data_IF_099196795837
#
_entry.id   IF_099196795837
#
_cell.length_a   1.000
_cell.length_b   1.000
_cell.length_c   1.000
_cell.angle_alpha   90.00
_cell.angle_beta   90.00
_cell.angle_gamma   90.00
#
_symmetry.space_group_name_H-M   'P 1'
#
loop_
_entity.id
_entity.type
_entity.pdbx_description
1 polymer ?
#
# COMPACT_ATOMS: atom_id res chain seq x y z
N UNK A 1 10.38 27.16 5.75
CA UNK A 1 11.29 27.87 6.42
C UNK A 1 12.00 29.67 5.97
N UNK A 2 12.47 29.18 4.72
CA UNK A 2 13.04 30.37 3.58
C UNK A 2 12.02 31.01 3.23
N UNK A 3 10.93 30.51 2.95
CA UNK A 3 9.90 31.07 2.06
C UNK A 3 9.13 31.90 3.04
N UNK A 4 8.96 31.51 3.97
CA UNK A 4 8.21 32.24 5.18
C UNK A 4 9.27 33.32 5.63
N UNK A 5 10.31 33.50 6.00
CA UNK A 5 11.40 34.56 5.92
C UNK A 5 11.40 35.53 4.73
N UNK A 6 11.69 34.99 3.42
CA UNK A 6 11.26 36.11 2.36
C UNK A 6 9.75 36.92 2.75
N UNK A 7 8.96 36.20 2.23
CA UNK A 7 7.49 36.54 2.64
C UNK A 7 7.96 37.64 3.18
N UNK A 8 8.51 37.51 4.51
CA UNK A 8 8.00 38.48 5.61
C UNK A 8 9.16 39.91 6.08
N UNK A 9 9.95 39.63 5.29
CA UNK A 9 11.48 40.30 5.20
C UNK A 9 11.64 41.32 3.74
N UNK A 10 11.66 40.41 2.75
CA UNK A 10 12.21 40.90 1.42
C UNK A 10 11.14 41.34 0.70
N UNK A 11 9.75 40.65 0.88
CA UNK A 11 8.35 41.05 -0.04
C UNK A 11 8.15 42.77 0.47
N UNK A 12 8.13 42.79 1.90
CA UNK A 12 7.80 44.62 2.54
C UNK A 12 8.78 45.74 2.27
N UNK A 13 10.17 44.98 2.07
CA UNK A 13 11.61 45.52 1.74
C UNK A 13 11.07 46.38 0.27
N UNK A 14 11.02 45.22 -0.66
CA UNK A 14 10.37 45.31 -2.40
C UNK A 14 9.46 46.09 -2.38
N UNK A 15 7.93 46.08 -1.41
CA UNK A 15 6.80 47.20 -1.99
C UNK A 15 7.50 48.51 -1.53
N UNK A 16 8.39 48.65 -0.93
CA UNK A 16 8.89 50.04 0.00
C UNK A 16 9.68 50.83 -1.00
N UNK A 17 10.57 49.66 -1.96
CA UNK A 17 11.74 50.29 -3.27
C UNK A 17 10.82 50.86 -4.71
N UNK A 18 9.59 50.22 -4.74
CA UNK A 18 8.76 49.90 -5.74
C UNK A 18 7.61 51.22 -5.79
N UNK A 19 7.92 52.07 -6.65
CA UNK A 19 7.09 53.27 -6.66
C UNK A 19 5.46 52.97 -6.74
N UNK A 20 4.65 52.55 -6.10
CA UNK A 20 3.73 52.10 -6.25
C UNK A 20 2.73 53.60 -6.28
N UNK A 21 2.34 53.77 -7.58
CA UNK A 21 1.24 55.03 -7.94
C UNK A 21 0.02 54.52 -6.82
N UNK A 22 -0.40 54.95 -6.20
CA UNK A 22 -2.47 54.90 -5.66
C UNK A 22 -2.94 55.20 -6.91
N UNK A 23 -3.52 53.59 -7.21
CA UNK A 23 -4.48 53.86 -8.37
C UNK A 23 -6.05 54.45 -7.66
N UNK A 24 -6.12 55.60 -8.24
CA UNK A 24 -7.42 56.73 -8.08
C UNK A 24 -8.20 56.06 -9.06
N UNK A 25 -9.39 55.19 -8.50
CA UNK A 25 -10.17 54.40 -9.33
C UNK A 25 -11.31 53.82 -8.40
N UNK A 26 -12.57 54.38 -8.45
CA UNK A 26 -13.66 53.18 -7.81
C UNK A 26 -13.49 51.93 -8.62
N UNK A 27 -12.56 50.88 -8.41
CA UNK A 27 -12.62 49.73 -9.06
C UNK A 27 -13.88 48.56 -8.88
N UNK A 28 -14.43 48.29 -9.53
CA UNK A 28 -15.82 47.58 -9.38
C UNK A 28 -15.15 46.67 -8.49
N UNK A 29 -14.29 45.96 -8.50
CA UNK A 29 -13.92 45.07 -7.43
C UNK A 29 -13.73 45.73 -6.09
N UNK A 30 -13.36 46.95 -5.81
CA UNK A 30 -13.56 47.61 -4.22
C UNK A 30 -14.98 48.07 -4.04
N UNK A 31 -15.80 48.16 -5.12
CA UNK A 31 -17.48 48.06 -4.73
C UNK A 31 -17.93 47.07 -4.12
N UNK A 32 -17.77 45.88 -4.84
CA UNK A 32 -18.39 44.49 -4.48
C UNK A 32 -17.65 44.40 -3.36
N UNK A 33 -16.02 44.26 -2.93
CA UNK A 33 -15.90 44.05 -1.76
C UNK A 33 -16.34 44.78 -0.70
N UNK A 34 -16.76 46.30 -0.59
CA UNK A 34 -17.61 46.98 0.42
C UNK A 34 -18.64 46.31 0.69
N UNK A 35 -19.35 46.35 -0.36
CA UNK A 35 -21.20 45.31 -0.64
C UNK A 35 -20.75 44.28 0.33
N UNK A 36 -20.17 43.39 0.07
CA UNK A 36 -20.17 42.30 0.81
C UNK A 36 -19.31 42.22 2.08
N UNK A 37 -18.73 43.07 2.33
CA UNK A 37 -18.14 43.48 4.04
C UNK A 37 -19.34 44.09 4.86
N UNK A 38 -19.99 45.17 4.03
CA UNK A 38 -21.23 45.40 4.78
C UNK A 38 -22.73 44.59 5.02
N UNK A 39 -22.44 43.33 3.86
CA UNK A 39 -23.94 42.27 4.07
C UNK A 39 -23.12 41.20 5.31
N UNK A 40 -21.89 41.19 4.95
CA UNK A 40 -21.30 40.48 6.28
C UNK A 40 -21.47 41.24 7.58
N UNK A 41 -21.42 42.01 8.02
CA UNK A 41 -21.18 43.43 8.99
C UNK A 41 -22.77 42.89 9.47
N UNK A 42 -23.53 43.74 8.62
CA UNK A 42 -25.20 43.42 8.77
C UNK A 42 -25.60 42.34 9.07
N UNK A 43 -24.84 40.79 9.38
CA UNK A 43 -25.63 39.10 9.44
C UNK A 43 -24.85 38.37 9.89
N UNK A 44 -23.66 39.39 10.75
CA UNK A 44 -22.71 38.75 11.38
C UNK A 44 -23.32 37.98 12.43
N UNK A 45 -24.43 37.82 13.16
CA UNK A 45 -25.31 37.46 14.21
C UNK A 45 -25.61 35.93 13.53
N UNK A 46 -26.25 35.67 12.17
CA UNK A 46 -26.77 34.87 11.74
C UNK A 46 -25.35 33.95 11.25
N UNK A 47 -24.36 34.76 10.55
CA UNK A 47 -23.38 33.96 9.57
C UNK A 47 -22.58 33.06 10.13
N UNK A 48 -21.93 33.78 11.87
CA UNK A 48 -21.55 33.33 12.58
C UNK A 48 -21.84 31.68 13.09
N UNK A 49 -23.25 31.64 13.69
CA UNK A 49 -23.66 30.43 14.15
C UNK A 49 -23.40 29.45 12.85
N UNK A 50 -24.07 29.93 11.80
CA UNK A 50 -24.35 29.20 10.27
C UNK A 50 -22.95 28.46 9.63
N UNK A 51 -21.89 29.27 9.17
CA UNK A 51 -20.65 29.32 9.19
C UNK A 51 -20.06 28.19 10.07
N UNK A 52 -20.10 28.51 12.05
CA UNK A 52 -19.63 27.46 12.33
C UNK A 52 -20.37 25.93 12.24
N UNK A 53 -21.60 25.81 12.40
CA UNK A 53 -22.40 24.70 12.09
C UNK A 53 -21.75 23.98 10.81
N UNK A 54 -21.99 24.72 9.56
CA UNK A 54 -21.12 24.25 8.85
C UNK A 54 -19.80 23.92 8.81
N UNK A 55 -18.93 24.08 9.08
CA UNK A 55 -17.79 23.66 9.52
C UNK A 55 -17.65 22.59 10.69
N UNK A 56 -18.37 22.38 11.57
CA UNK A 56 -18.51 21.47 12.43
C UNK A 56 -18.99 20.15 11.66
N UNK A 57 -20.34 20.27 10.74
CA UNK A 57 -21.34 19.49 9.66
C UNK A 57 -19.83 18.70 9.14
N UNK A 58 -18.85 19.21 8.17
CA UNK A 58 -17.93 19.33 7.12
C UNK A 58 -16.80 18.32 7.82
N UNK A 59 -16.52 18.64 9.40
CA UNK A 59 -15.28 17.54 10.09
C UNK A 59 -16.13 16.37 10.61
N UNK A 60 -17.66 16.43 10.95
CA UNK A 60 -18.17 15.12 10.99
C UNK A 60 -18.19 14.18 9.99
N UNK A 61 -17.73 14.27 8.89
CA UNK A 61 -17.90 13.78 7.28
C UNK A 61 -15.98 13.34 7.17
N UNK A 62 -15.35 14.07 7.77
CA UNK A 62 -13.82 13.46 7.63
C UNK A 62 -13.85 11.96 7.35
N UNK A 63 -14.09 11.26 8.71
CA UNK A 63 -14.38 10.22 9.38
C UNK A 63 -14.90 9.21 8.09
N UNK A 64 -15.55 9.36 6.91
CA UNK A 64 -15.92 8.84 6.04
C UNK A 64 -15.44 8.72 4.45
N UNK A 65 -14.52 9.66 4.56
CA UNK A 65 -13.79 9.21 4.06
C UNK A 65 -12.86 8.35 3.59
N UNK A 66 -12.51 7.64 3.03
CA UNK A 66 -11.63 6.59 2.59
C UNK A 66 -10.40 7.28 1.85
N UNK A 67 -9.43 6.72 2.62
CA UNK A 67 -8.13 6.88 2.02
C UNK A 67 -7.51 5.92 1.15
N UNK A 68 -8.15 6.27 -0.24
CA UNK A 68 -8.07 5.02 -1.49
C UNK A 68 -6.89 6.02 -2.08
N UNK A 69 -5.71 5.19 -2.17
CA UNK A 69 -4.36 5.61 -2.82
C UNK A 69 -3.90 4.79 -3.91
N UNK A 70 -5.06 4.71 -4.63
CA UNK A 70 -4.39 3.77 -6.32
C UNK A 70 -3.69 4.64 -7.18
N UNK A 71 -2.17 4.42 -6.96
CA UNK A 71 -1.88 5.07 -8.58
C UNK A 71 -2.00 5.06 -9.64
N UNK A 72 -2.62 3.71 -10.09
CA UNK A 72 -2.79 3.88 -11.81
C UNK A 72 -4.25 4.24 -11.98
N UNK A 73 -5.19 5.15 -10.78
CA UNK A 73 -6.12 6.44 -10.96
C UNK A 73 -5.57 7.67 -11.17
N UNK A 74 -4.67 7.95 -11.07
CA UNK A 74 -3.71 9.01 -11.28
C UNK A 74 -3.64 9.49 -12.31
N UNK A 75 -3.70 8.61 -13.31
CA UNK A 75 -3.59 8.81 -14.49
C UNK A 75 -4.51 8.79 -15.38
N UNK A 76 -5.33 9.44 -16.12
CA UNK A 76 -6.56 10.42 -17.22
C UNK A 76 -6.23 8.91 -17.94
N UNK A 77 -7.64 8.13 -18.05
CA UNK A 77 -7.93 7.14 -19.56
C UNK A 77 -7.86 7.44 -20.63
N UNK A 78 -7.02 8.99 -21.29
CA UNK A 78 -6.05 9.12 -22.54
C UNK A 78 -4.88 8.38 -22.63
N UNK A 79 -4.59 8.54 -21.21
CA UNK A 79 -2.66 8.06 -20.95
C UNK A 79 -3.10 6.47 -21.38
N UNK A 80 -2.77 5.65 -22.25
CA UNK A 80 -2.74 4.57 -22.77
C UNK A 80 -2.24 3.43 -21.63
N UNK A 81 -1.11 4.10 -20.66
CA UNK A 81 -0.69 3.39 -19.33
C UNK A 81 -2.15 2.40 -19.08
N UNK A 82 -3.10 3.76 -18.80
CA UNK A 82 -4.24 3.37 -18.19
C UNK A 82 -5.24 2.51 -18.48
N UNK A 83 -5.86 2.98 -19.55
CA UNK A 83 -6.60 1.29 -20.38
C UNK A 83 -5.83 0.57 -20.35
N UNK A 84 -4.52 0.38 -20.77
CA UNK A 84 -3.92 -1.20 -20.88
C UNK A 84 -3.58 -1.91 -19.53
N UNK A 85 -3.44 -1.33 -18.27
CA UNK A 85 -3.38 -1.51 -17.22
C UNK A 85 -4.78 -1.82 -16.63
N UNK A 86 -5.99 -1.60 -16.94
CA UNK A 86 -7.07 -1.50 -16.44
C UNK A 86 -7.69 -2.89 -17.10
N UNK A 87 -6.77 -3.03 -18.17
CA UNK A 87 -7.56 -4.36 -19.26
C UNK A 87 -6.64 -5.89 -18.69
N UNK A 88 -5.54 -5.02 -18.19
CA UNK A 88 -4.28 -6.57 -17.25
C UNK A 88 -5.21 -6.97 -15.96
N UNK A 89 -5.56 -5.88 -15.38
CA UNK A 89 -6.49 -6.18 -14.14
C UNK A 89 -7.45 -6.42 -14.28
N UNK A 90 -8.32 -6.21 -14.99
CA UNK A 90 -9.72 -6.77 -15.46
C UNK A 90 -9.94 -8.20 -16.14
N UNK A 91 -8.76 -8.51 -16.54
CA UNK A 91 -8.61 -9.85 -17.67
C UNK A 91 -7.54 -10.97 -17.58
N UNK A 92 -6.60 -10.79 -16.78
CA UNK A 92 -5.33 -11.08 -16.85
C UNK A 92 -4.68 -11.98 -15.15
N UNK A 93 -4.35 -10.38 -13.98
CA UNK A 93 -4.14 -10.54 -12.84
C UNK A 93 -3.61 -9.07 -12.31
N UNK A 94 -3.79 -9.25 -11.28
CA UNK A 94 -3.58 -7.97 -10.04
C UNK A 94 -2.64 -7.52 -10.32
N UNK A 95 -2.56 -6.26 -10.10
CA UNK A 95 -1.31 -5.42 -9.62
C UNK A 95 -0.63 -4.90 -8.40
N UNK A 96 -1.20 -5.88 -7.74
CA UNK A 96 -0.91 -5.68 -6.30
C UNK A 96 0.14 -7.08 -5.70
N UNK A 97 1.15 -7.13 -5.47
CA UNK A 97 1.86 -8.13 -4.35
C UNK A 97 2.08 -7.85 -3.39
N UNK A 98 2.27 -8.90 -2.54
CA UNK A 98 2.87 -9.24 -1.22
C UNK A 98 3.93 -10.13 -1.02
N UNK A 99 4.43 -9.85 -0.67
CA UNK A 99 5.88 -11.05 -0.50
C UNK A 99 6.32 -11.35 0.67
N UNK A 100 6.07 -12.53 1.18
CA UNK A 100 6.67 -12.93 2.65
C UNK A 100 8.40 -13.85 2.05
N UNK A 101 9.39 -13.13 3.13
CA UNK A 101 10.23 -13.90 3.40
C UNK A 101 10.66 -15.29 4.75
N UNK A 102 9.86 -16.22 3.81
CA UNK A 102 9.96 -17.41 5.39
C UNK A 102 10.99 -18.15 5.49
N UNK A 103 11.53 -18.14 6.87
CA UNK A 103 13.08 -18.72 7.38
C UNK A 103 12.71 -19.83 8.35
N UNK A 104 13.67 -20.90 7.73
CA UNK A 104 13.66 -22.32 8.17
C UNK A 104 14.26 -22.27 9.33
N UNK A 105 14.90 -21.03 9.71
CA UNK A 105 16.29 -21.17 10.81
C UNK A 105 17.15 -22.11 10.43
N UNK A 106 17.43 -22.72 9.27
CA UNK A 106 18.84 -23.45 9.24
C UNK A 106 18.83 -23.43 8.06
N UNK A 107 20.51 -23.44 7.52
CA UNK A 107 20.84 -24.06 6.25
C UNK A 107 20.59 -25.44 5.73
N UNK A 108 19.89 -25.23 4.11
CA UNK A 108 19.15 -26.66 3.88
C UNK A 108 17.95 -26.92 4.37
N UNK A 109 17.12 -25.79 5.67
CA UNK A 109 16.02 -26.30 6.06
C UNK A 109 14.18 -26.03 5.40
N UNK A 110 14.75 -25.44 4.07
CA UNK A 110 13.54 -25.43 3.52
C UNK A 110 12.95 -26.64 3.00
N UNK A 111 14.13 -27.77 3.08
CA UNK A 111 13.43 -29.41 2.30
C UNK A 111 12.35 -29.65 4.19
N UNK A 112 12.95 -29.30 4.79
CA UNK A 112 12.57 -29.63 6.26
C UNK A 112 10.51 -30.13 5.79
N UNK A 113 9.98 -31.19 6.44
CA UNK A 113 9.04 -31.51 6.30
C UNK A 113 7.84 -30.72 6.82
N UNK A 114 8.27 -30.29 8.14
CA UNK A 114 7.53 -29.59 9.26
C UNK A 114 7.38 -28.53 8.51
N UNK A 115 8.73 -27.38 7.66
CA UNK A 115 8.62 -26.13 7.38
C UNK A 115 8.07 -26.29 6.19
N UNK A 116 7.83 -27.43 5.60
CA UNK A 116 7.15 -27.30 4.18
C UNK A 116 5.71 -27.19 4.51
N UNK A 117 5.11 -28.01 5.85
CA UNK A 117 3.75 -28.02 6.12
C UNK A 117 3.25 -26.90 6.34
N UNK A 118 3.94 -26.16 6.96
CA UNK A 118 4.02 -24.80 7.85
C UNK A 118 3.93 -23.25 6.85
N UNK A 119 4.64 -23.72 5.84
CA UNK A 119 4.39 -22.61 4.84
C UNK A 119 3.43 -23.09 3.86
N UNK A 120 3.09 -24.39 3.79
CA UNK A 120 1.60 -24.84 2.82
C UNK A 120 0.66 -24.60 3.75
N UNK A 121 0.10 -24.48 4.82
CA UNK A 121 -0.96 -24.13 5.58
C UNK A 121 -1.18 -22.47 5.31
N UNK A 122 0.08 -21.62 5.69
CA UNK A 122 0.03 -20.20 5.15
C UNK A 122 -0.44 -20.31 3.97
N UNK A 123 -0.09 -20.76 3.02
CA UNK A 123 -0.18 -20.62 1.86
C UNK A 123 -2.17 -20.83 0.97
N UNK A 124 -2.16 -21.81 1.22
CA UNK A 124 -3.61 -22.20 2.01
C UNK A 124 -4.22 -21.14 2.63
N UNK A 125 -4.11 -20.59 3.51
CA UNK A 125 -4.88 -19.78 4.46
C UNK A 125 -4.72 -18.50 3.50
N UNK A 126 -3.97 -17.65 2.62
CA UNK A 126 -3.80 -16.64 1.66
C UNK A 126 -4.75 -16.99 0.61
N UNK A 127 -4.93 -18.11 -0.22
CA UNK A 127 -5.60 -18.36 -1.26
C UNK A 127 -7.38 -18.55 -0.57
N UNK A 128 -7.37 -18.79 0.54
CA UNK A 128 -8.84 -18.14 0.88
C UNK A 128 -9.47 -17.45 1.31
N UNK A 129 -8.15 -15.99 1.11
CA UNK A 129 -8.70 -14.38 1.50
C UNK A 129 -9.66 -13.98 0.42
N UNK A 130 -10.52 -13.36 0.49
CA UNK A 130 -11.43 -12.64 -0.83
C UNK A 130 -10.50 -11.58 -1.62
N UNK A 131 -9.24 -11.27 -1.32
CA UNK A 131 -8.56 -9.84 -1.84
C UNK A 131 -7.35 -10.60 -2.75
N UNK A 132 -7.01 -12.18 -2.54
CA UNK A 132 -6.08 -13.09 -3.05
C UNK A 132 -6.29 -13.68 -4.33
N UNK A 133 -6.05 -13.42 -5.74
CA UNK A 133 -6.18 -13.87 -7.19
C UNK A 133 -5.26 -15.45 -6.97
N UNK A 134 -4.19 -14.88 -6.54
CA UNK A 134 -3.23 -16.26 -6.74
C UNK A 134 -2.05 -16.25 -5.61
N UNK A 135 -2.07 -17.53 -5.04
CA UNK A 135 -0.88 -17.25 -4.16
C UNK A 135 0.42 -18.66 -5.04
N UNK A 136 2.12 -17.85 -5.07
CA UNK A 136 2.89 -18.82 -5.74
C UNK A 136 3.72 -19.03 -4.50
N UNK A 137 4.17 -20.30 -4.27
CA UNK A 137 4.89 -20.84 -3.46
C UNK A 137 5.93 -21.73 -4.05
N UNK A 138 7.02 -21.74 -3.26
CA UNK A 138 7.60 -23.49 -3.40
C UNK A 138 7.09 -24.90 -3.07
N UNK A 139 6.21 -24.49 -2.00
CA UNK A 139 5.21 -25.81 -1.87
C UNK A 139 4.36 -26.67 -3.03
N UNK A 140 4.29 -25.68 -3.63
CA UNK A 140 3.00 -26.13 -5.21
C UNK A 140 4.31 -26.59 -6.18
N UNK A 141 5.62 -26.49 -6.27
CA UNK A 141 6.78 -27.30 -7.09
C UNK A 141 7.24 -28.15 -6.29
N UNK A 142 7.13 -28.54 -4.92
CA UNK A 142 7.10 -29.84 -4.74
C UNK A 142 5.93 -31.07 -4.66
N UNK A 143 4.87 -30.63 -5.02
CA UNK A 143 3.46 -31.61 -4.88
C UNK A 143 3.58 -31.37 -6.09
N UNK A 144 3.87 -30.57 -7.45
CA UNK A 144 3.65 -30.87 -9.08
C UNK A 144 4.79 -32.32 -9.07
N UNK A 145 6.05 -31.77 -8.30
CA UNK A 145 7.12 -32.60 -8.82
C UNK A 145 6.77 -34.14 -8.42
N UNK A 146 6.66 -34.04 -6.95
CA UNK A 146 5.97 -35.03 -6.32
C UNK A 146 5.10 -35.89 -7.17
N UNK A 147 3.83 -35.37 -7.79
CA UNK A 147 2.69 -36.24 -8.69
C UNK A 147 3.26 -36.66 -10.11
N UNK A 148 4.55 -35.43 -10.32
CA UNK A 148 5.20 -36.10 -11.36
C UNK A 148 5.91 -37.05 -11.96
N UNK A 149 6.63 -37.47 -10.63
CA UNK A 149 7.38 -38.67 -10.03
C UNK A 149 6.36 -40.00 -10.19
N UNK A 150 5.14 -39.80 -10.22
CA UNK A 150 4.15 -40.96 -9.56
C UNK A 150 2.92 -40.54 -10.88
N UNK A 151 3.81 -40.68 -11.94
CA UNK A 151 2.82 -40.95 -13.36
C UNK A 151 1.49 -39.73 -13.02
N UNK A 152 1.77 -38.47 -13.07
CA UNK A 152 0.37 -37.73 -12.97
C UNK A 152 -0.85 -38.30 -11.87
N UNK A 153 -0.03 -38.91 -11.06
CA UNK A 153 -1.82 -39.53 -10.24
C UNK A 153 -2.00 -38.38 -9.32
N UNK A 154 -3.04 -37.68 -9.06
CA UNK A 154 -3.58 -36.43 -8.39
C UNK A 154 -3.51 -37.05 -6.83
N UNK A 155 -3.35 -37.90 -6.67
CA UNK A 155 -3.05 -38.49 -5.25
C UNK A 155 -2.06 -38.67 -4.68
N UNK A 156 -0.87 -38.35 -5.93
CA UNK A 156 0.18 -37.67 -5.18
C UNK A 156 0.68 -35.98 -5.16
N UNK A 157 -0.20 -35.29 -5.63
CA UNK A 157 -0.38 -33.54 -5.45
C UNK A 157 -0.15 -33.56 -4.04
N UNK A 158 0.83 -33.97 -3.44
CA UNK A 158 1.02 -33.54 -1.53
C UNK A 158 2.54 -33.11 -1.49
N UNK A 159 3.01 -33.03 -0.37
CA UNK A 159 4.40 -32.12 -0.20
C UNK A 159 5.20 -34.14 0.33
N UNK A 160 6.50 -34.06 0.15
CA UNK A 160 7.12 -35.17 0.56
C UNK A 160 6.88 -35.37 1.88
N UNK A 161 6.86 -36.55 2.23
CA UNK A 161 7.11 -36.59 4.05
C UNK A 161 8.78 -36.91 4.70
N UNK A 162 9.68 -36.59 3.97
CA UNK A 162 11.10 -36.82 4.13
C UNK A 162 12.01 -36.09 3.39
N UNK A 163 12.95 -35.41 4.21
CA UNK A 163 13.60 -33.94 4.06
C UNK A 163 14.91 -34.21 2.84
N UNK A 164 15.07 -35.56 2.89
CA UNK A 164 16.12 -36.27 1.62
C UNK A 164 15.16 -36.37 0.42
N UNK A 165 14.46 -36.66 0.70
CA UNK A 165 13.19 -36.89 -0.56
C UNK A 165 12.70 -35.22 -1.17
N UNK A 166 12.60 -34.27 0.10
CA UNK A 166 12.36 -32.74 -0.81
C UNK A 166 13.32 -32.54 -1.52
N UNK A 167 14.37 -32.54 -0.62
CA UNK A 167 15.93 -32.10 -1.18
C UNK A 167 16.27 -32.73 -2.81
N UNK A 168 16.05 -33.80 -2.92
CA UNK A 168 15.72 -34.75 -4.09
C UNK A 168 15.04 -34.08 -5.15
N UNK A 169 14.01 -33.60 -4.98
CA UNK A 169 12.95 -33.04 -5.59
C UNK A 169 12.99 -31.69 -5.83
N UNK A 170 13.58 -30.64 -4.92
CA UNK A 170 14.43 -29.64 -5.22
C UNK A 170 15.35 -29.67 -6.53
N UNK A 171 16.40 -30.13 -6.00
CA UNK A 171 17.80 -30.42 -7.03
C UNK A 171 17.10 -31.26 -8.43
N UNK A 172 16.36 -31.80 -8.72
CA UNK A 172 15.60 -32.63 -10.08
C UNK A 172 14.79 -30.92 -10.47
N UNK A 173 13.64 -30.53 -10.06
CA UNK A 173 13.47 -29.16 -10.07
C UNK A 173 14.39 -27.60 -10.62
N UNK A 174 15.32 -27.76 -10.00
CA UNK A 174 16.48 -26.75 -10.23
C UNK A 174 17.59 -27.39 -11.50
N UNK A 175 17.42 -28.57 -11.41
CA UNK A 175 18.08 -28.96 -13.09
C UNK A 175 17.48 -29.12 -14.27
N UNK A 176 16.03 -28.91 -14.08
CA UNK A 176 14.88 -29.21 -15.32
C UNK A 176 14.72 -27.60 -15.81
N UNK A 177 15.26 -26.97 -15.05
CA UNK A 177 14.85 -25.07 -14.93
C UNK A 177 15.97 -24.97 -16.42
N UNK A 178 15.37 -24.46 -17.58
CA UNK A 178 15.89 -23.75 -18.59
C UNK A 178 17.07 -22.52 -18.79
N UNK A 179 18.03 -22.42 -18.94
CA UNK A 179 19.37 -21.67 -18.76
C UNK A 179 18.78 -20.36 -18.49
N UNK A 180 18.93 -19.26 -17.49
CA UNK A 180 18.58 -18.37 -16.83
C UNK A 180 17.13 -17.92 -16.06
N UNK A 181 16.54 -19.09 -15.92
CA UNK A 181 15.18 -19.56 -15.23
C UNK A 181 15.62 -19.95 -13.77
N UNK A 182 16.81 -19.44 -13.23
CA UNK A 182 17.10 -20.38 -11.51
C UNK A 182 15.87 -19.98 -10.37
N UNK A 183 16.15 -20.45 -9.27
CA UNK A 183 15.73 -19.85 -8.38
C UNK A 183 15.96 -18.98 -7.54
N UNK A 184 17.11 -18.05 -8.19
CA UNK A 184 17.07 -17.18 -7.35
C UNK A 184 16.71 -15.83 -6.87
N UNK A 185 15.61 -15.74 -7.29
CA UNK A 185 14.29 -15.10 -6.90
C UNK A 185 13.59 -15.83 -6.13
N UNK A 186 13.37 -16.74 -5.38
CA UNK A 186 12.47 -17.82 -4.89
C UNK A 186 13.15 -18.35 -3.40
N UNK A 187 14.48 -18.52 -3.72
CA UNK A 187 15.04 -19.49 -2.83
C UNK A 187 16.66 -18.68 -2.34
N UNK A 188 16.96 -18.77 -0.81
CA UNK A 188 18.40 -18.12 -1.12
C UNK A 188 19.31 -19.09 -1.38
N UNK A 189 21.00 -18.77 -1.51
CA UNK A 189 22.47 -19.57 -1.96
C UNK A 189 22.18 -20.57 -0.52
N UNK A 190 21.51 -20.41 0.83
CA UNK A 190 21.86 -21.13 1.76
C UNK A 190 21.07 -22.30 2.01
N UNK A 191 19.61 -22.61 1.31
CA UNK A 191 18.83 -22.72 1.26
C UNK A 191 17.71 -23.00 2.59
N UNK A 192 18.42 -21.36 2.97
CA UNK A 192 17.32 -21.56 4.32
C UNK A 192 16.19 -20.75 4.37
N UNK A 193 15.91 -19.41 3.43
CA UNK A 193 14.73 -18.88 3.29
C UNK A 193 13.72 -19.19 1.89
N UNK A 194 12.55 -19.44 1.96
CA UNK A 194 11.54 -19.20 0.43
C UNK A 194 11.30 -17.80 0.60
N UNK A 195 10.99 -17.44 -0.44
CA UNK A 195 10.00 -16.45 -0.88
C UNK A 195 8.31 -17.11 -1.04
N UNK A 196 7.36 -16.68 -0.83
CA UNK A 196 6.12 -16.43 -1.03
C UNK A 196 5.45 -15.20 -1.33
N UNK A 197 4.55 -15.44 -2.24
CA UNK A 197 4.20 -14.14 -3.30
C UNK A 197 2.33 -13.94 -3.44
N UNK A 198 1.68 -13.12 -2.82
CA UNK A 198 0.40 -13.17 -3.08
C UNK A 198 0.20 -12.28 -3.99
N UNK A 199 -0.57 -12.20 -5.07
CA UNK A 199 -1.00 -11.38 -5.91
C UNK A 199 -1.88 -11.32 -5.29
N UNK A 200 -3.03 -9.55 -5.09
CA UNK A 200 -4.32 -9.21 -5.11
C UNK A 200 -4.86 -8.28 -5.92
N UNK A 201 -5.97 -8.07 -5.68
CA UNK A 201 -6.90 -7.43 -6.25
C UNK A 201 -6.03 -5.85 -5.95
N UNK A 202 -7.04 -4.85 -6.79
CA UNK A 202 -6.37 -3.87 -6.41
C UNK A 202 -7.49 -3.09 -5.33
N UNK A 203 -6.77 -2.67 -4.18
CA UNK A 203 -6.44 -2.45 -2.81
C UNK A 203 -6.64 -1.12 -2.18
N UNK A 204 -7.34 -0.63 -1.42
CA UNK A 204 -7.57 0.63 -1.21
C UNK A 204 -5.97 0.72 0.36
N UNK A 205 -5.18 2.08 0.73
CA UNK A 205 -4.77 1.86 1.47
C UNK A 205 -5.33 0.93 2.34
N UNK A 206 -6.50 1.84 3.32
CA UNK A 206 -6.71 0.66 4.48
C UNK A 206 -7.40 -0.94 4.55
N UNK A 207 -7.82 -1.19 3.31
CA UNK A 207 -7.48 -2.42 2.95
C UNK A 207 -6.38 -3.20 2.80
N UNK A 208 -5.19 -2.95 2.36
CA UNK A 208 -3.81 -3.02 2.79
C UNK A 208 -3.13 -3.23 3.69
N UNK A 209 -3.24 -2.03 4.49
CA UNK A 209 -3.07 -2.23 5.93
C UNK A 209 -3.90 -3.36 6.74
N UNK A 210 -5.11 -3.22 6.29
CA UNK A 210 -5.77 -4.41 7.23
C UNK A 210 -5.61 -6.23 6.93
N UNK A 211 -5.22 -6.19 5.32
CA UNK A 211 -5.09 -7.38 5.29
C UNK A 211 -3.55 -8.19 5.80
N UNK A 212 -2.56 -6.93 5.87
CA UNK A 212 -0.98 -6.92 6.43
C UNK A 212 -0.86 -7.35 7.71
N UNK A 213 -2.08 -6.63 8.56
CA UNK A 213 -2.55 -7.06 9.99
C UNK A 213 -2.87 -8.56 10.19
N UNK A 214 -4.47 -8.70 9.25
CA UNK A 214 -4.65 -9.80 9.71
C UNK A 214 -3.54 -11.32 9.21
N UNK A 215 -2.82 -11.01 8.15
CA UNK A 215 -1.64 -11.89 7.73
C UNK A 215 -0.55 -12.09 8.91
N UNK A 216 -0.46 -11.52 9.71
CA UNK A 216 0.83 -11.00 10.82
C UNK A 216 -0.05 -11.87 11.66
N UNK A 217 -1.46 -11.80 11.86
CA UNK A 217 -2.31 -11.83 13.51
C UNK A 217 -2.31 -13.65 13.20
N UNK A 218 -2.16 -13.94 11.75
CA UNK A 218 -2.85 -15.52 11.71
C UNK A 218 -1.16 -16.70 11.79
N UNK A 219 -0.21 -15.92 11.00
CA UNK A 219 1.03 -16.40 11.32
C UNK A 219 1.09 -16.39 12.58
N UNK A 220 1.24 -15.69 13.65
CA UNK A 220 1.42 -15.51 15.34
C UNK A 220 0.84 -16.12 15.79
N UNK A 221 -0.39 -16.76 15.03
CA UNK A 221 -1.18 -18.06 16.32
C UNK A 221 -1.29 -19.48 15.25
N UNK A 222 -0.81 -19.25 14.10
CA UNK A 222 -0.68 -20.56 13.52
C UNK A 222 0.75 -20.74 13.56
N UNK A 223 1.70 -20.16 12.52
CA UNK A 223 2.61 -20.89 12.51
C UNK A 223 3.83 -19.72 12.79
N UNK A 224 4.27 -19.77 14.51
CA UNK A 224 4.90 -18.99 14.95
C UNK A 224 5.94 -19.01 14.39
N UNK A 225 6.60 -20.08 13.92
CA UNK A 225 7.99 -19.70 13.84
C UNK A 225 8.30 -19.56 12.05
N UNK A 226 7.62 -19.05 11.57
CA UNK A 226 7.91 -18.61 10.16
C UNK A 226 7.35 -17.14 10.56
N UNK A 227 6.94 -16.13 11.52
CA UNK A 227 6.55 -15.13 11.79
C UNK A 227 7.28 -14.08 10.96
N UNK A 228 7.01 -13.57 10.53
CA UNK A 228 7.65 -12.60 8.97
C UNK A 228 6.55 -11.64 9.13
N UNK A 229 7.31 -10.06 8.48
CA UNK A 229 6.37 -8.90 7.91
C UNK A 229 6.41 -8.80 6.55
N UNK A 230 5.41 -8.60 6.03
CA UNK A 230 4.95 -8.75 4.73
C UNK A 230 5.61 -7.71 3.98
N UNK A 231 6.55 -7.71 2.96
CA UNK A 231 7.14 -7.03 2.03
C UNK A 231 6.34 -6.71 0.83
N UNK A 232 6.32 -5.32 0.04
CA UNK A 232 6.50 -4.69 -1.03
C UNK A 232 5.83 -3.59 -0.92
N UNK A 233 6.11 -3.04 -2.34
CA UNK A 233 5.56 -1.47 -2.47
C UNK A 233 4.91 -1.56 -1.98
N UNK A 234 3.09 -1.42 -2.36
CA UNK A 234 2.15 -1.32 -2.04
C UNK A 234 2.03 -1.16 -0.27
N UNK A 235 2.22 -1.93 0.32
CA UNK A 235 2.41 -1.88 1.57
C UNK A 235 3.43 -0.84 2.20
N UNK A 236 4.48 -0.66 1.68
CA UNK A 236 5.54 0.76 2.00
C UNK A 236 4.53 1.57 1.66
N UNK A 237 4.38 2.31 0.78
CA UNK A 237 3.36 2.96 -0.05
C UNK A 237 2.33 3.42 0.83
N UNK A 238 1.40 2.23 1.07
CA UNK A 238 0.27 2.54 2.07
C UNK A 238 0.66 2.93 4.15
N UNK A 239 1.49 2.61 4.21
CA UNK A 239 2.08 2.73 5.61
C UNK A 239 2.77 4.37 5.33
N UNK A 240 3.85 5.03 4.34
CA UNK A 240 4.12 6.10 3.86
C UNK A 240 2.78 7.23 3.85
N UNK A 241 1.38 6.68 3.17
CA UNK A 241 0.17 7.22 2.76
C UNK A 241 -0.66 7.77 4.33
N UNK A 242 -0.53 6.86 4.85
CA UNK A 242 -1.11 6.69 6.93
C UNK A 242 -0.32 7.89 7.01
N UNK A 243 0.96 7.52 7.19
CA UNK A 243 1.86 8.25 8.40
C UNK A 243 1.70 10.05 7.80
N UNK A 244 1.42 10.62 6.45
CA UNK A 244 1.79 11.73 5.97
C UNK A 244 0.38 12.18 6.15
N UNK A 245 -0.68 11.70 6.20
CA UNK A 245 -1.97 12.07 5.98
C UNK A 245 -2.69 12.60 7.61
N UNK A 246 -1.99 11.73 8.53
CA UNK A 246 -2.06 11.93 10.22
C UNK A 246 -1.05 13.06 10.37
N UNK A 247 -0.13 13.27 9.85
CA UNK A 247 0.97 14.16 10.19
C UNK A 247 0.80 15.40 9.42
N UNK A 248 -0.12 15.42 8.39
CA UNK A 248 -0.74 16.35 7.55
C UNK A 248 -1.65 17.00 8.54
N UNK A 249 -2.79 16.16 9.01
CA UNK A 249 -3.84 17.11 9.54
C UNK A 249 -3.73 17.26 11.27
N UNK A 250 -2.70 16.73 11.54
CA UNK A 250 -1.99 17.24 12.73
C UNK A 250 -1.65 18.37 13.02
N UNK A 251 -0.75 18.26 11.90
CA UNK A 251 0.18 19.80 11.61
C UNK A 251 -0.87 20.83 11.10
N UNK A 252 -2.38 20.98 10.25
CA UNK A 252 -3.10 21.72 10.21
C UNK A 252 -3.63 22.15 11.13
N UNK A 253 -4.23 21.19 11.90
CA UNK A 253 -5.46 21.57 13.21
C UNK A 253 -4.37 22.44 14.18
N UNK A 254 -2.91 22.20 14.27
CA UNK A 254 -1.94 22.65 15.18
C UNK A 254 -1.70 24.55 14.67
N UNK A 255 -1.53 24.38 13.24
CA UNK A 255 -1.69 25.77 12.44
C UNK A 255 -2.81 26.73 12.85
N UNK A 256 -3.83 25.63 12.76
CA UNK A 256 -5.40 26.56 12.82
C UNK A 256 -5.98 27.13 14.81
N UNK A 257 -5.54 26.33 15.18
CA UNK A 257 -5.23 26.80 16.53
C UNK A 257 -4.42 27.71 17.17
N UNK A 258 -2.94 27.41 16.84
CA UNK A 258 -2.23 28.59 16.98
C UNK A 258 -2.16 29.94 16.04
N UNK A 259 -2.74 30.25 14.88
CA UNK A 259 -3.18 31.25 14.27
C UNK A 259 -4.41 32.03 14.94
N UNK A 260 -5.39 31.07 15.67
CA UNK A 260 -6.96 31.82 16.35
C UNK A 260 -7.01 32.22 17.55
N UNK A 261 -5.43 31.83 18.19
CA UNK A 261 -5.23 32.35 19.47
C UNK A 261 -4.42 33.71 19.59
#
# INVERSE_FOLDING_TARGET
MFAWLFSTTLLPALVTLLPAKPRQGRSLITEMMTRLADWVIAHRRTLMPTVSLVIVALVLVIPRNELNDVFVRYFDERIEFRPHTDFVVDNLTGMYFIDYALDSGESGGISDPDYLAQVDAFSNWLSDQPEVMHVSTLTDVFKRVNRSMHSDDPQWYRLPEERDLAAQYLLLYEMSLPYGLDLNNQIDVEKQRTRLSATLETLSTTQTLAFEQRSYDWMRQNTPALLTTAASPPIMFSHIGMRNIVSMLGGTTFALVAISL
#
